data_IF_615069264417
#
_entry.id   IF_615069264417
#
_cell.length_a   1.000
_cell.length_b   1.000
_cell.length_c   1.000
_cell.angle_alpha   90.00
_cell.angle_beta   90.00
_cell.angle_gamma   90.00
#
_symmetry.space_group_name_H-M   'P 1'
#
loop_
_entity.id
_entity.type
_entity.pdbx_description
1 polymer ?
#
# COMPACT_ATOMS: atom_id res chain seq x y z
N UNK A 1 54.58 12.47 52.04
CA UNK A 1 53.95 12.41 50.73
C UNK A 1 52.79 11.31 50.63
N UNK A 2 51.76 11.57 51.71
CA UNK A 2 51.11 10.64 52.03
C UNK A 2 49.23 10.93 52.41
N UNK A 3 48.39 9.85 52.01
CA UNK A 3 47.13 9.99 52.16
C UNK A 3 46.03 11.05 51.01
N UNK A 4 46.38 12.10 51.04
CA UNK A 4 46.20 13.02 49.64
C UNK A 4 46.25 12.57 48.28
N UNK A 5 47.46 12.07 47.68
CA UNK A 5 47.34 11.62 46.54
C UNK A 5 46.57 10.27 46.33
N UNK A 6 46.34 9.54 47.43
CA UNK A 6 45.73 8.29 47.07
C UNK A 6 43.89 8.65 47.37
N UNK A 7 43.39 9.52 47.85
CA UNK A 7 42.22 9.69 48.24
C UNK A 7 42.03 10.78 46.62
N UNK A 8 42.26 11.23 46.58
CA UNK A 8 42.22 12.21 44.78
C UNK A 8 42.11 11.19 43.99
N UNK A 9 43.31 9.74 43.42
CA UNK A 9 43.28 9.16 43.03
C UNK A 9 41.92 7.63 43.26
N UNK A 10 41.46 7.72 44.17
CA UNK A 10 40.53 6.88 44.34
C UNK A 10 38.99 7.74 43.61
N UNK A 11 39.07 9.05 44.32
CA UNK A 11 37.70 9.91 43.62
C UNK A 11 38.27 9.88 41.77
N UNK A 12 39.41 9.99 41.65
CA UNK A 12 39.18 9.68 39.88
C UNK A 12 38.80 8.45 39.21
N UNK A 13 39.56 7.46 39.79
CA UNK A 13 38.77 5.83 39.80
C UNK A 13 37.71 6.18 39.53
N UNK A 14 36.87 6.07 40.66
CA UNK A 14 35.90 6.06 40.96
C UNK A 14 34.67 6.93 39.88
N UNK A 15 35.15 7.91 39.34
CA UNK A 15 34.61 9.18 38.31
C UNK A 15 34.70 8.56 37.25
N UNK A 16 35.88 8.27 37.06
CA UNK A 16 36.16 7.01 35.61
C UNK A 16 35.32 5.90 35.32
N UNK A 17 35.33 4.72 36.63
CA UNK A 17 34.10 3.68 36.74
C UNK A 17 32.46 4.52 36.33
N UNK A 18 32.21 5.59 37.12
CA UNK A 18 31.11 6.20 36.95
C UNK A 18 30.66 5.96 35.55
N UNK A 19 31.44 7.14 34.98
CA UNK A 19 31.22 7.30 33.34
C UNK A 19 31.73 6.92 32.33
N UNK A 20 32.20 5.70 32.83
CA UNK A 20 32.34 4.03 31.99
C UNK A 20 30.90 3.24 32.03
N UNK A 21 30.69 2.83 33.40
CA UNK A 21 29.18 2.52 33.81
C UNK A 21 28.32 3.32 33.29
N UNK A 22 28.24 4.55 33.32
CA UNK A 22 26.95 5.41 32.67
C UNK A 22 27.09 5.38 31.56
N UNK A 23 27.95 5.40 30.54
CA UNK A 23 28.15 5.48 29.17
C UNK A 23 27.41 3.87 28.38
N UNK A 24 28.12 2.73 29.38
CA UNK A 24 27.94 1.51 28.97
C UNK A 24 26.10 1.34 29.48
N UNK A 25 25.67 1.57 30.70
CA UNK A 25 24.41 1.54 30.32
C UNK A 25 22.82 2.56 29.75
N UNK A 26 23.31 3.60 29.12
CA UNK A 26 23.04 4.53 28.14
C UNK A 26 22.07 3.71 26.92
N UNK A 27 22.33 3.19 26.50
CA UNK A 27 22.36 2.96 25.26
C UNK A 27 21.01 1.05 25.50
N UNK A 28 21.55 0.42 26.46
CA UNK A 28 20.31 -0.25 26.73
C UNK A 28 18.87 -0.01 27.40
N UNK A 29 19.15 0.93 28.26
CA UNK A 29 18.30 2.02 29.24
C UNK A 29 17.42 2.80 27.77
N UNK A 30 17.77 3.20 26.54
CA UNK A 30 17.43 3.98 25.79
C UNK A 30 16.59 3.22 25.29
N UNK A 31 16.99 2.03 24.97
CA UNK A 31 16.50 1.18 23.79
C UNK A 31 15.32 0.25 24.60
N UNK A 32 15.18 0.09 26.02
CA UNK A 32 13.63 -0.15 26.78
C UNK A 32 12.94 0.77 26.79
N UNK A 33 13.33 1.93 27.02
CA UNK A 33 12.65 3.12 27.03
C UNK A 33 11.98 3.51 25.87
N UNK A 34 12.44 3.51 25.00
CA UNK A 34 12.00 3.82 23.36
C UNK A 34 11.07 2.17 22.70
N UNK A 35 11.05 1.48 23.21
CA UNK A 35 10.68 0.18 23.16
C UNK A 35 9.24 0.41 23.73
N UNK A 36 8.86 1.26 25.26
CA UNK A 36 7.88 1.35 25.60
C UNK A 36 6.94 2.37 25.49
N UNK A 37 8.11 3.46 25.52
CA UNK A 37 7.33 4.90 24.95
C UNK A 37 6.99 5.79 23.29
N UNK A 38 7.75 5.46 22.85
CA UNK A 38 7.98 5.54 21.67
C UNK A 38 6.19 5.56 20.71
N UNK A 39 6.05 6.86 20.13
CA UNK A 39 4.61 6.91 19.48
C UNK A 39 3.71 6.92 20.64
N UNK A 40 4.22 7.71 21.44
CA UNK A 40 2.83 7.72 22.98
C UNK A 40 2.65 6.76 23.30
N UNK A 41 4.03 5.53 22.97
CA UNK A 41 3.95 4.69 24.13
C UNK A 41 3.03 2.77 23.20
N UNK A 42 2.34 3.88 22.02
CA UNK A 42 1.27 2.66 21.48
C UNK A 42 1.67 1.56 20.71
N UNK A 43 3.18 1.01 20.39
CA UNK A 43 3.56 0.04 19.58
C UNK A 43 3.44 -0.91 20.44
N UNK A 44 2.79 -1.92 20.13
CA UNK A 44 2.89 -3.69 21.02
C UNK A 44 4.69 -4.04 20.95
N UNK A 45 4.86 -4.27 22.16
CA UNK A 45 6.77 -4.54 22.29
C UNK A 45 7.02 -5.65 21.87
N UNK A 46 5.93 -6.80 21.57
CA UNK A 46 6.46 -8.41 20.88
C UNK A 46 6.20 -8.19 18.91
N UNK A 47 5.38 -6.98 18.75
CA UNK A 47 5.18 -6.66 16.95
C UNK A 47 6.68 -5.63 17.15
N UNK A 48 6.88 -4.73 17.75
CA UNK A 48 8.03 -3.93 17.41
C UNK A 48 9.36 -4.82 17.70
N UNK A 49 9.60 -5.54 18.48
CA UNK A 49 10.58 -6.92 18.51
C UNK A 49 10.82 -7.73 17.37
N UNK A 50 9.33 -7.53 16.71
CA UNK A 50 9.31 -8.58 15.15
C UNK A 50 9.86 -7.76 14.30
N UNK A 51 9.26 -6.85 14.35
CA UNK A 51 9.74 -5.70 13.13
C UNK A 51 11.53 -5.28 12.96
N UNK A 52 12.00 -4.99 14.04
CA UNK A 52 13.09 -4.57 14.36
C UNK A 52 13.85 -5.30 13.85
N UNK A 53 14.08 -6.60 13.79
CA UNK A 53 15.16 -7.32 13.64
C UNK A 53 16.19 -7.11 14.29
N UNK A 54 16.61 -7.43 15.66
CA UNK A 54 17.89 -7.07 16.15
C UNK A 54 18.59 -5.95 16.27
N UNK A 55 17.70 -4.77 15.68
CA UNK A 55 18.19 -3.85 15.71
C UNK A 55 18.02 -3.17 17.22
N UNK A 56 18.61 -2.22 18.27
CA UNK A 56 18.62 -1.34 19.16
C UNK A 56 18.12 -0.15 18.77
N UNK A 57 17.11 0.58 19.77
CA UNK A 57 16.55 1.34 19.12
C UNK A 57 17.70 2.74 19.43
N UNK A 58 17.76 4.17 18.87
CA UNK A 58 17.99 4.85 19.03
C UNK A 58 17.52 6.57 19.75
N UNK A 59 16.82 6.47 18.66
CA UNK A 59 15.90 7.85 18.63
C UNK A 59 14.35 7.71 18.24
N UNK A 60 13.60 8.68 18.64
CA UNK A 60 12.13 8.94 18.51
C UNK A 60 12.23 10.57 18.15
N UNK A 61 11.04 10.76 17.28
CA UNK A 61 10.56 11.65 16.97
C UNK A 61 8.98 12.09 16.49
N UNK A 62 8.53 12.16 17.85
CA UNK A 62 6.72 12.07 17.38
C UNK A 62 6.62 14.03 17.56
N UNK A 63 5.67 14.31 16.88
CA UNK A 63 4.40 15.49 16.18
C UNK A 63 3.30 14.93 16.00
N UNK A 64 2.28 16.31 16.75
CA UNK A 64 0.84 15.86 17.14
C UNK A 64 0.14 17.11 16.65
N UNK A 65 -0.31 17.29 15.20
CA UNK A 65 -1.39 18.53 15.60
C UNK A 65 -2.80 18.25 15.05
N UNK A 66 -3.45 18.40 16.27
CA UNK A 66 -4.66 18.39 16.51
C UNK A 66 -5.68 18.97 15.50
N UNK A 67 -4.93 20.20 15.35
CA UNK A 67 -6.19 21.59 14.42
C UNK A 67 -5.68 21.56 12.98
N UNK A 68 -4.36 20.76 12.68
CA UNK A 68 -4.44 20.33 11.10
C UNK A 68 -4.50 18.83 10.91
N UNK A 69 -5.45 18.30 11.71
CA UNK A 69 -5.55 16.78 11.65
C UNK A 69 -4.31 15.80 11.25
N UNK A 70 -3.10 16.15 11.76
CA UNK A 70 -1.88 15.90 11.42
C UNK A 70 -1.23 14.78 12.67
N UNK A 71 -0.45 14.00 11.88
CA UNK A 71 0.00 12.90 12.95
C UNK A 71 1.23 12.71 12.40
N UNK A 72 2.35 12.21 13.02
CA UNK A 72 3.88 11.93 12.77
C UNK A 72 4.41 11.38 13.82
N UNK A 73 5.00 9.77 13.80
CA UNK A 73 5.96 9.41 14.50
C UNK A 73 6.91 8.57 13.98
N UNK A 74 8.18 8.94 13.72
CA UNK A 74 9.19 8.39 13.50
C UNK A 74 10.59 7.38 14.50
N UNK A 75 10.60 5.96 14.74
CA UNK A 75 11.30 5.28 15.33
C UNK A 75 12.33 5.11 14.52
N UNK A 76 13.44 5.34 15.30
CA UNK A 76 14.65 4.40 14.86
C UNK A 76 15.50 4.39 15.19
N UNK A 77 16.68 3.21 15.17
CA UNK A 77 17.46 2.47 15.15
C UNK A 77 19.04 3.05 16.13
N UNK A 78 19.92 2.69 16.38
CA UNK A 78 21.14 3.48 16.98
C UNK A 78 21.73 3.97 15.64
N UNK A 79 21.22 3.27 14.80
CA UNK A 79 22.15 3.45 13.14
C UNK A 79 21.53 4.04 12.34
N UNK A 80 20.75 5.37 12.97
CA UNK A 80 19.65 6.38 12.40
C UNK A 80 18.80 5.43 11.40
N UNK A 81 18.54 4.02 11.11
CA UNK A 81 17.62 3.48 9.93
C UNK A 81 15.98 3.71 10.89
N UNK A 82 15.06 3.40 9.78
CA UNK A 82 13.75 3.66 10.55
C UNK A 82 13.61 2.50 10.93
N UNK A 83 12.94 2.04 12.03
CA UNK A 83 12.26 1.15 12.62
C UNK A 83 10.48 0.97 12.67
N UNK A 84 9.90 2.13 12.61
CA UNK A 84 8.76 1.96 12.35
C UNK A 84 8.74 3.99 11.95
N UNK A 85 7.63 3.99 11.20
CA UNK A 85 7.17 5.51 10.89
C UNK A 85 6.07 5.76 10.77
N UNK A 86 4.88 6.19 11.50
CA UNK A 86 3.62 6.59 11.07
C UNK A 86 3.34 7.97 10.67
N UNK A 87 2.51 8.17 9.88
CA UNK A 87 1.88 9.28 9.21
C UNK A 87 0.74 9.58 8.90
N UNK A 88 -0.16 10.80 9.81
CA UNK A 88 -1.47 10.54 9.29
C UNK A 88 -1.66 12.27 8.53
N UNK A 89 -2.64 12.14 7.59
CA UNK A 89 -2.46 12.84 6.80
C UNK A 89 -4.19 13.42 6.44
N UNK A 90 -4.93 14.40 6.79
CA UNK A 90 -6.40 14.70 6.20
C UNK A 90 -6.44 15.03 5.00
N UNK A 91 -7.92 15.05 4.50
CA UNK A 91 -7.85 14.85 2.86
C UNK A 91 -7.44 16.64 2.59
N UNK A 92 -6.63 16.64 1.52
CA UNK A 92 -5.64 17.73 1.10
C UNK A 92 -4.50 17.34 0.56
N UNK A 93 -3.57 18.63 0.15
CA UNK A 93 -2.44 18.32 -0.88
C UNK A 93 -1.42 17.22 -0.62
N UNK A 94 -1.61 17.72 0.72
CA UNK A 94 -0.06 16.68 1.69
C UNK A 94 -0.31 15.21 1.57
N UNK A 95 -1.92 14.66 1.56
CA UNK A 95 -2.34 13.46 1.11
C UNK A 95 -2.37 12.66 -0.03
N UNK A 96 -2.52 14.24 -0.77
CA UNK A 96 -2.55 13.90 -2.61
C UNK A 96 -0.97 13.67 -3.07
N UNK A 97 -0.02 14.30 -2.36
CA UNK A 97 1.62 14.16 -2.82
C UNK A 97 1.62 12.99 -2.25
N UNK A 98 1.38 12.46 -0.90
CA UNK A 98 1.74 11.45 -0.14
C UNK A 98 0.85 9.97 -1.41
N UNK A 99 -0.20 9.98 -1.63
CA UNK A 99 -0.79 9.17 -2.70
C UNK A 99 -0.04 9.21 -3.93
N UNK A 100 0.50 10.82 -4.08
CA UNK A 100 1.45 10.15 -5.64
C UNK A 100 2.14 9.16 -5.33
N UNK A 101 3.12 8.81 -4.48
CA UNK A 101 4.36 7.72 -4.40
C UNK A 101 3.63 6.23 -4.71
N UNK A 102 2.58 6.14 -4.00
CA UNK A 102 1.73 4.90 -4.27
C UNK A 102 1.75 4.31 -5.91
N UNK A 103 2.60 3.57 -6.14
CA UNK A 103 1.90 3.28 -7.46
C UNK A 103 3.06 3.43 -8.28
N UNK A 104 4.39 3.67 -7.34
CA UNK A 104 5.52 4.91 -8.62
C UNK A 104 6.63 3.98 -8.85
N UNK A 105 6.38 2.64 -8.06
CA UNK A 105 7.46 1.79 -8.81
C UNK A 105 7.23 0.67 -8.96
N UNK A 106 6.12 0.19 -8.42
CA UNK A 106 5.22 -0.85 -8.61
C UNK A 106 3.47 -0.60 -8.52
N UNK A 107 2.79 -1.18 -8.85
CA UNK A 107 1.25 -0.44 -8.55
C UNK A 107 0.95 -1.04 -6.85
N UNK A 108 0.28 -1.02 -6.21
CA UNK A 108 -0.15 -1.23 -5.46
C UNK A 108 -0.50 -3.14 -5.56
N UNK A 109 0.29 -4.24 -4.85
CA UNK A 109 0.39 -5.39 -5.50
C UNK A 109 -0.22 -6.48 -4.50
N UNK A 110 -0.48 -5.63 -2.72
CA UNK A 110 -1.38 -7.24 -1.92
C UNK A 110 -2.64 -6.22 -0.95
N UNK A 111 -3.60 -7.05 -1.09
CA UNK A 111 -4.71 -6.24 -0.23
C UNK A 111 -4.76 -6.60 0.62
N UNK A 112 -5.52 -5.77 1.86
CA UNK A 112 -5.10 -5.90 3.22
C UNK A 112 -6.25 -6.99 3.73
N UNK A 113 -5.94 -8.04 4.47
CA UNK A 113 -7.33 -9.22 4.62
C UNK A 113 -8.57 -8.57 5.59
N UNK A 114 -9.50 -9.03 6.01
CA UNK A 114 -10.10 -8.84 6.19
C UNK A 114 -11.32 -7.53 6.28
N UNK A 115 -11.31 -6.66 5.04
CA UNK A 115 -11.84 -5.85 4.65
C UNK A 115 -11.29 -4.60 4.96
N UNK A 116 -9.91 -4.38 5.74
CA UNK A 116 -9.33 -3.23 6.28
C UNK A 116 -9.24 -2.06 4.79
N UNK A 117 -9.50 -0.87 5.20
CA UNK A 117 -9.70 -0.16 4.07
C UNK A 117 -8.50 0.98 3.43
N UNK A 118 -7.53 -0.42 3.04
CA UNK A 118 -6.89 -0.30 2.20
C UNK A 118 -5.47 -0.73 1.64
N UNK A 119 -4.18 -0.74 1.49
CA UNK A 119 -3.59 -1.52 0.72
C UNK A 119 -2.09 -1.61 1.18
N UNK A 120 -1.09 -2.46 0.81
CA UNK A 120 0.19 -2.50 1.38
C UNK A 120 0.92 -2.20 -0.20
N UNK A 121 1.98 -1.35 -0.34
CA UNK A 121 2.81 -1.14 -1.42
C UNK A 121 4.06 -2.07 -1.81
N UNK A 122 4.73 -2.20 -2.28
CA UNK A 122 6.49 -3.03 -2.50
C UNK A 122 7.13 -2.69 -1.56
N UNK A 123 7.60 -1.42 -0.79
CA UNK A 123 7.70 -1.08 0.24
C UNK A 123 7.64 -1.74 1.82
N UNK A 124 6.49 -2.71 1.50
CA UNK A 124 6.09 -2.76 2.74
C UNK A 124 5.07 -1.61 3.45
N UNK A 125 4.84 -0.77 2.91
CA UNK A 125 4.35 0.65 3.99
C UNK A 125 2.75 0.16 3.63
N UNK A 126 2.04 0.14 5.05
CA UNK A 126 0.87 0.01 4.71
C UNK A 126 -0.01 1.73 5.09
N UNK A 127 -1.09 1.58 3.81
CA UNK A 127 -1.76 2.97 4.11
C UNK A 127 -3.21 2.33 3.97
N UNK A 128 -3.72 2.78 5.29
CA UNK A 128 -5.08 2.52 5.79
C UNK A 128 -5.90 3.81 5.82
N UNK A 129 -6.89 4.06 5.19
CA UNK A 129 -8.23 5.09 5.48
C UNK A 129 -9.40 4.87 5.70
N UNK A 130 -9.16 5.17 7.19
CA UNK A 130 -10.11 4.93 7.98
C UNK A 130 -11.17 6.29 7.91
N UNK A 131 -12.47 5.92 8.27
CA UNK A 131 -13.73 7.00 8.13
C UNK A 131 -13.18 7.86 9.57
N UNK A 132 -13.28 9.25 9.92
CA UNK A 132 -13.43 10.63 10.71
C UNK A 132 -13.72 11.50 10.25
N UNK A 133 -15.28 11.22 10.61
CA UNK A 133 -16.35 12.35 10.45
C UNK A 133 -15.92 13.52 11.55
N UNK A 134 -15.82 13.69 12.79
CA UNK A 134 -15.05 14.27 14.07
C UNK A 134 -13.94 14.94 13.52
N UNK A 135 -13.02 14.58 13.55
CA UNK A 135 -11.47 14.58 13.39
C UNK A 135 -10.73 15.64 12.37
N UNK A 136 -11.52 16.04 11.19
CA UNK A 136 -11.05 16.64 10.09
C UNK A 136 -11.97 17.79 10.38
N UNK A 137 -11.11 19.21 10.63
CA UNK A 137 -11.96 20.47 10.71
C UNK A 137 -12.14 21.25 9.17
N UNK A 138 -11.20 21.18 8.18
CA UNK A 138 -12.08 21.21 7.13
C UNK A 138 -11.42 20.27 6.18
N UNK A 139 -13.21 19.51 5.97
CA UNK A 139 -13.54 18.35 4.80
C UNK A 139 -12.80 18.83 3.43
N UNK A 140 -12.20 18.21 2.36
CA UNK A 140 -12.55 18.76 1.31
C UNK A 140 -13.52 18.08 0.54
N UNK A 141 -14.48 18.81 0.95
CA UNK A 141 -16.14 18.39 0.39
C UNK A 141 -16.68 17.45 1.17
N UNK A 142 -17.40 15.90 0.66
CA UNK A 142 -17.89 15.03 1.80
C UNK A 142 -16.66 13.97 2.71
N UNK A 143 -15.02 14.27 1.67
CA UNK A 143 -14.50 13.35 2.36
C UNK A 143 -14.31 13.43 3.38
N UNK A 144 -14.40 12.88 4.12
CA UNK A 144 -14.05 12.66 5.69
C UNK A 144 -12.87 11.21 6.17
N UNK A 145 -12.20 10.92 5.19
CA UNK A 145 -11.61 9.69 5.53
C UNK A 145 -10.26 10.68 5.77
N UNK A 146 -9.30 9.71 6.90
CA UNK A 146 -8.00 10.29 7.26
C UNK A 146 -7.03 9.11 6.65
N UNK A 147 -6.32 9.84 5.66
CA UNK A 147 -4.80 8.85 5.31
C UNK A 147 -4.40 8.69 6.36
N UNK A 148 -3.89 7.09 7.21
CA UNK A 148 -2.61 6.83 7.91
C UNK A 148 -1.74 5.58 7.50
N UNK A 149 -0.57 6.34 7.45
CA UNK A 149 0.55 5.35 6.71
C UNK A 149 0.93 4.42 7.81
N UNK A 150 1.63 3.49 7.31
CA UNK A 150 2.44 3.11 8.89
C UNK A 150 3.66 2.14 8.04
N UNK A 151 5.01 2.47 7.95
CA UNK A 151 6.19 1.32 7.15
C UNK A 151 7.39 1.11 8.24
N UNK A 152 8.15 0.38 7.81
CA UNK A 152 9.09 -0.31 8.45
C UNK A 152 10.09 -0.43 7.39
N UNK A 153 11.51 -0.51 7.36
CA UNK A 153 12.41 -0.62 6.40
C UNK A 153 12.57 -1.93 5.79
N UNK A 154 11.29 -2.45 5.26
CA UNK A 154 10.82 -3.25 4.17
C UNK A 154 10.76 -4.84 4.84
N UNK A 155 9.39 -5.24 5.32
CA UNK A 155 9.26 -6.30 6.04
C UNK A 155 9.56 -7.35 5.00
N UNK A 156 10.04 -8.31 5.70
CA UNK A 156 10.65 -9.62 4.43
C UNK A 156 9.99 -10.92 4.42
N UNK A 157 9.85 -11.08 5.42
CA UNK A 157 9.26 -12.58 6.65
C UNK A 157 7.95 -12.24 6.19
N UNK A 158 6.93 -13.57 6.61
CA UNK A 158 5.38 -13.55 6.59
C UNK A 158 5.32 -12.80 8.10
N UNK A 159 6.11 -13.20 8.78
CA UNK A 159 6.16 -12.92 10.51
C UNK A 159 6.28 -11.56 10.69
N UNK A 160 7.15 -10.68 10.21
CA UNK A 160 7.27 -9.36 9.79
C UNK A 160 6.17 -8.51 9.57
N UNK A 161 5.40 -9.34 7.88
CA UNK A 161 4.61 -8.64 7.51
C UNK A 161 3.42 -8.61 8.46
N UNK A 162 3.18 -9.74 8.90
CA UNK A 162 1.97 -9.89 9.76
C UNK A 162 2.19 -8.96 11.26
N UNK A 163 3.37 -8.49 12.07
CA UNK A 163 3.30 -7.41 13.08
C UNK A 163 2.95 -6.49 12.55
N UNK A 164 3.79 -6.20 11.21
CA UNK A 164 3.47 -4.89 10.18
C UNK A 164 2.40 -4.32 10.02
N UNK A 165 1.40 -5.25 10.05
CA UNK A 165 0.31 -5.23 9.71
C UNK A 165 -0.84 -4.78 10.67
N UNK A 166 -0.53 -5.27 11.84
CA UNK A 166 -0.81 -5.25 13.65
C UNK A 166 -0.56 -3.75 14.00
N UNK A 167 0.31 -3.70 13.61
CA UNK A 167 1.23 -2.48 13.90
C UNK A 167 0.38 -1.29 13.40
N UNK A 168 0.21 -1.63 11.45
CA UNK A 168 -0.45 -0.60 11.17
C UNK A 168 -1.90 -0.20 11.75
N UNK A 169 -2.94 -1.42 11.81
CA UNK A 169 -4.11 -1.54 12.42
C UNK A 169 -4.00 -0.76 14.02
N UNK A 170 -3.44 -0.69 15.07
CA UNK A 170 -3.10 -0.39 16.22
C UNK A 170 -2.88 0.96 16.37
N UNK A 171 -1.93 1.53 15.13
CA UNK A 171 -1.64 2.93 15.38
C UNK A 171 -2.41 3.83 14.53
N UNK A 172 -3.16 3.35 13.37
CA UNK A 172 -4.20 3.81 13.07
C UNK A 172 -5.87 3.68 14.39
N UNK A 173 -5.59 3.22 14.65
CA UNK A 173 -6.71 3.02 15.57
C UNK A 173 -6.29 4.80 16.75
N UNK A 174 -4.85 4.21 17.37
CA UNK A 174 -4.64 5.57 18.27
C UNK A 174 -5.00 6.85 17.56
N UNK A 175 -4.27 7.10 16.30
CA UNK A 175 -4.63 8.16 15.62
C UNK A 175 -5.85 8.79 15.91
N UNK A 176 -6.60 7.75 15.06
CA UNK A 176 -7.95 7.95 14.72
C UNK A 176 -8.59 8.66 16.68
N UNK A 177 -7.99 7.96 17.62
CA UNK A 177 -8.48 8.14 18.74
C UNK A 177 -8.03 9.76 19.24
N UNK A 178 -6.72 9.84 19.18
CA UNK A 178 -6.34 10.88 19.43
C UNK A 178 -6.76 12.42 18.97
N UNK A 179 -7.37 12.33 17.46
CA UNK A 179 -8.15 13.04 16.47
C UNK A 179 -9.89 13.12 17.15
N UNK A 180 -9.59 12.55 17.71
CA UNK A 180 -11.37 12.43 18.35
C UNK A 180 -12.49 12.32 16.56
N UNK A 181 -11.82 11.21 15.84
CA UNK A 181 -12.38 11.13 14.71
C UNK A 181 -14.23 10.47 14.74
N UNK A 182 -14.15 9.58 16.06
CA UNK A 182 -15.56 9.36 15.83
C UNK A 182 -15.90 8.16 15.08
N UNK A 183 -15.10 7.65 14.24
CA UNK A 183 -15.36 6.49 13.55
C UNK A 183 -14.74 5.29 14.67
N UNK A 184 -15.81 4.14 14.34
CA UNK A 184 -15.33 2.92 14.53
C UNK A 184 -13.69 2.07 14.71
N UNK A 185 -13.14 1.93 15.62
CA UNK A 185 -12.18 1.38 15.32
C UNK A 185 -11.74 0.65 14.08
N UNK A 186 -10.53 0.21 13.98
CA UNK A 186 -10.23 -0.90 12.64
C UNK A 186 -10.42 -2.20 13.68
N UNK A 187 -10.84 -3.30 12.62
CA UNK A 187 -10.49 -5.02 13.31
C UNK A 187 -9.24 -4.50 13.10
N UNK A 188 -9.01 -5.76 14.27
CA UNK A 188 -7.82 -6.17 14.79
C UNK A 188 -7.15 -6.78 13.88
N UNK A 189 -6.27 -7.90 12.82
CA UNK A 189 -5.95 -8.54 11.97
C UNK A 189 -5.99 -9.50 12.76
N UNK A 190 -6.76 -11.12 12.43
CA UNK A 190 -6.00 -12.13 13.14
C UNK A 190 -4.71 -12.47 13.09
N UNK A 191 -4.71 -13.65 14.21
CA UNK A 191 -3.21 -14.40 13.83
C UNK A 191 -2.77 -14.43 12.71
N UNK A 192 -1.27 -14.30 11.94
CA UNK A 192 -0.77 -14.44 11.35
C UNK A 192 -1.22 -13.94 9.70
N UNK A 193 -1.99 -13.23 10.20
CA UNK A 193 -3.10 -12.47 8.62
C UNK A 193 -1.77 -11.46 8.09
N UNK A 194 -1.49 -11.47 6.59
CA UNK A 194 -0.96 -10.98 6.17
C UNK A 194 -1.24 -10.36 5.13
N UNK A 195 -0.87 -9.09 4.44
CA UNK A 195 -1.48 -8.68 2.78
C UNK A 195 -1.41 -9.49 1.96
N UNK A 196 -2.71 -9.70 1.10
CA UNK A 196 -2.49 -10.59 0.22
C UNK A 196 -2.00 -10.45 -0.89
N UNK A 197 -0.87 -11.03 -1.85
CA UNK A 197 -0.68 -10.99 -2.85
C UNK A 197 -1.12 -11.19 -4.36
N UNK A 198 -2.13 -12.12 -3.68
CA UNK A 198 -3.09 -12.08 -4.65
C UNK A 198 -2.31 -14.19 -5.21
N UNK A 199 -3.39 -15.06 -5.38
CA UNK A 199 -3.32 -16.44 -5.70
C UNK A 199 -3.04 -16.53 -7.19
N UNK A 200 -2.12 -17.65 -8.06
CA UNK A 200 -1.99 -17.87 -9.26
C UNK A 200 -2.88 -18.53 -9.76
N UNK A 201 -3.37 -18.62 -10.44
CA UNK A 201 -4.45 -20.45 -11.37
C UNK A 201 -4.48 -20.09 -12.70
N UNK A 202 -4.57 -20.93 -13.19
CA UNK A 202 -4.43 -21.42 -14.60
C UNK A 202 -5.94 -20.34 -14.99
N UNK A 203 -5.33 -20.14 -16.08
CA UNK A 203 -6.52 -18.78 -16.63
C UNK A 203 -8.33 -19.14 -17.10
N UNK A 204 -8.28 -20.42 -17.17
CA UNK A 204 -9.39 -21.22 -17.39
C UNK A 204 -10.08 -20.71 -16.03
N UNK A 205 -9.42 -21.35 -14.72
CA UNK A 205 -10.32 -21.40 -13.21
C UNK A 205 -10.36 -20.12 -12.99
N UNK A 206 -10.14 -19.29 -13.67
CA UNK A 206 -10.48 -17.84 -12.89
C UNK A 206 -11.87 -17.12 -13.52
N UNK A 207 -12.57 -18.36 -14.28
CA UNK A 207 -13.80 -18.35 -14.45
C UNK A 207 -15.02 -18.31 -13.92
N UNK A 208 -16.05 -17.86 -13.31
CA UNK A 208 -16.86 -17.54 -12.39
C UNK A 208 -16.46 -17.08 -10.93
N UNK A 209 -15.30 -16.53 -11.04
CA UNK A 209 -14.76 -15.55 -9.89
C UNK A 209 -14.74 -14.15 -10.09
N UNK A 210 -14.38 -13.38 -9.24
CA UNK A 210 -14.33 -11.53 -9.88
C UNK A 210 -13.32 -11.04 -10.81
N UNK A 211 -12.21 -12.38 -11.35
CA UNK A 211 -11.81 -12.36 -12.12
C UNK A 211 -11.77 -13.26 -13.57
N UNK A 212 -13.55 -12.99 -13.60
CA UNK A 212 -13.43 -13.89 -14.73
C UNK A 212 -13.35 -13.04 -16.18
N UNK A 213 -13.91 -11.65 -15.85
CA UNK A 213 -13.54 -10.59 -17.37
C UNK A 213 -11.95 -11.84 -18.00
N UNK A 214 -10.87 -12.16 -17.42
CA UNK A 214 -9.32 -12.49 -17.97
C UNK A 214 -10.14 -13.82 -18.55
N UNK A 215 -10.96 -14.41 -17.90
CA UNK A 215 -11.20 -16.21 -18.23
C UNK A 215 -11.89 -15.90 -19.62
N UNK A 216 -12.99 -15.19 -19.41
CA UNK A 216 -14.11 -14.98 -20.67
C UNK A 216 -14.10 -13.95 -22.26
N UNK A 217 -13.41 -12.76 -21.43
CA UNK A 217 -13.09 -12.30 -22.56
C UNK A 217 -11.81 -12.55 -23.96
N UNK A 218 -11.49 -12.16 -25.13
CA UNK A 218 -10.59 -12.28 -25.98
C UNK A 218 -9.00 -12.03 -25.42
N UNK A 219 -8.01 -12.79 -25.30
CA UNK A 219 -7.21 -12.67 -25.08
C UNK A 219 -6.26 -12.23 -25.44
N UNK A 220 -4.79 -11.01 -25.72
CA UNK A 220 -3.57 -11.83 -26.38
C UNK A 220 -3.32 -12.84 -26.82
N UNK A 221 -2.50 -13.08 -27.81
CA UNK A 221 -2.53 -14.76 -28.53
C UNK A 221 -1.57 -15.65 -26.97
N UNK A 222 -0.96 -14.46 -26.28
CA UNK A 222 0.36 -14.79 -25.74
C UNK A 222 -0.27 -15.59 -23.99
N UNK A 223 -1.82 -15.23 -23.80
CA UNK A 223 -1.91 -14.82 -22.58
C UNK A 223 -3.06 -16.32 -22.76
N UNK A 224 -3.64 -16.84 -23.93
CA UNK A 224 -4.23 -18.20 -23.71
C UNK A 224 -4.57 -19.09 -22.79
N UNK A 225 -3.12 -19.52 -22.53
CA UNK A 225 -2.62 -20.61 -21.75
C UNK A 225 -2.11 -20.34 -20.66
N UNK A 226 -1.76 -18.67 -20.43
CA UNK A 226 -1.31 -18.19 -19.13
C UNK A 226 -1.92 -18.03 -17.58
N UNK A 227 -1.37 -17.84 -16.89
CA UNK A 227 -2.12 -17.55 -15.36
C UNK A 227 -2.39 -16.62 -15.09
N UNK A 228 -3.82 -16.34 -14.12
CA UNK A 228 -4.38 -14.79 -12.99
C UNK A 228 -4.19 -15.02 -11.95
N UNK A 229 -3.63 -14.13 -11.80
CA UNK A 229 -2.92 -13.87 -10.20
C UNK A 229 -3.98 -12.94 -9.91
N UNK A 230 -5.06 -13.48 -9.09
CA UNK A 230 -6.05 -12.88 -8.04
C UNK A 230 -5.93 -12.35 -6.61
N UNK A 231 -5.69 -11.34 -6.83
CA UNK A 231 -5.51 -11.05 -5.17
C UNK A 231 -6.57 -9.36 -4.57
N UNK A 232 -7.57 -10.57 -3.93
CA UNK A 232 -8.85 -10.12 -4.05
C UNK A 232 -8.99 -10.05 -2.07
N UNK A 233 -9.90 -8.90 -1.72
CA UNK A 233 -10.37 -9.12 -0.17
C UNK A 233 -12.04 -8.76 -0.13
N UNK A 234 -12.75 -9.69 0.26
CA UNK A 234 -13.92 -9.40 0.55
C UNK A 234 -13.61 -8.16 1.46
N UNK A 235 -15.67 -7.43 1.02
CA UNK A 235 -14.64 -5.99 1.61
C UNK A 235 -13.66 -5.36 1.56
N UNK A 236 -12.78 -5.29 0.58
CA UNK A 236 -11.62 -4.85 0.79
C UNK A 236 -11.67 -3.34 -0.45
N UNK A 237 -11.13 -2.51 -0.54
CA UNK A 237 -10.94 -1.32 -0.87
C UNK A 237 -10.38 -1.19 -2.38
N UNK A 238 -9.40 -2.55 -2.53
CA UNK A 238 -8.67 -2.72 -3.67
C UNK A 238 -8.82 -4.13 -4.15
N UNK A 239 -9.13 -4.34 -5.09
CA UNK A 239 -9.15 -5.46 -5.88
C UNK A 239 -7.75 -5.51 -6.93
N UNK A 240 -7.26 -6.94 -7.78
CA UNK A 240 -6.50 -6.76 -8.48
C UNK A 240 -6.60 -8.37 -9.29
N UNK A 241 -6.62 -8.14 -10.40
CA UNK A 241 -6.97 -9.10 -11.51
C UNK A 241 -5.40 -9.19 -12.37
N UNK A 242 -4.92 -9.54 -12.13
CA UNK A 242 -3.35 -9.87 -13.56
C UNK A 242 -3.55 -10.78 -14.29
N UNK A 243 -3.62 -10.76 -15.52
CA UNK A 243 -3.18 -12.08 -16.85
C UNK A 243 -1.82 -12.27 -16.86
N UNK A 244 -0.99 -13.50 -17.08
CA UNK A 244 0.28 -13.10 -17.09
C UNK A 244 0.50 -14.50 -18.64
N UNK A 245 1.28 -14.05 -19.19
CA UNK A 245 1.99 -15.12 -19.84
C UNK A 245 2.22 -16.49 -19.46
N UNK A 246 1.92 -17.29 -20.40
CA UNK A 246 3.22 -18.64 -20.08
C UNK A 246 4.68 -18.27 -18.96
N UNK A 247 5.27 -18.94 -18.46
CA UNK A 247 6.75 -19.02 -18.15
C UNK A 247 7.71 -19.36 -19.26
N UNK A 248 8.43 -18.70 -19.68
CA UNK A 248 9.53 -19.16 -20.43
C UNK A 248 9.71 -20.46 -20.32
N UNK A 249 10.46 -20.72 -21.45
CA UNK A 249 11.18 -22.52 -20.79
C UNK A 249 12.49 -22.50 -19.96
N UNK A 250 12.88 -21.25 -19.98
CA UNK A 250 14.32 -20.63 -19.78
C UNK A 250 15.19 -21.54 -18.23
N UNK A 251 14.27 -22.06 -17.31
CA UNK A 251 14.56 -22.41 -16.28
C UNK A 251 14.38 -21.35 -14.92
N UNK A 252 14.18 -19.84 -15.43
CA UNK A 252 13.83 -19.04 -14.47
C UNK A 252 12.69 -19.17 -13.72
N UNK A 253 12.79 -19.03 -12.36
CA UNK A 253 11.50 -19.39 -11.39
C UNK A 253 10.36 -17.99 -11.90
N UNK A 254 11.18 -16.40 -12.43
CA UNK A 254 10.40 -15.78 -13.26
C UNK A 254 8.98 -16.21 -13.59
N UNK A 255 7.91 -15.32 -13.31
CA UNK A 255 6.44 -15.39 -14.14
C UNK A 255 6.46 -14.97 -15.36
N UNK A 256 6.22 -15.67 -16.10
CA UNK A 256 5.99 -14.95 -17.91
C UNK A 256 5.48 -13.50 -17.47
N UNK A 257 5.47 -12.61 -18.55
CA UNK A 257 5.03 -11.25 -18.34
C UNK A 257 4.00 -10.90 -17.80
N UNK A 258 3.43 -9.68 -17.24
CA UNK A 258 2.14 -9.57 -17.31
C UNK A 258 1.51 -8.92 -18.40
N UNK A 259 0.44 -8.77 -19.10
CA UNK A 259 -0.28 -8.50 -20.13
C UNK A 259 -1.45 -7.92 -19.89
N UNK A 260 -2.39 -8.29 -18.77
CA UNK A 260 -3.36 -7.28 -19.22
C UNK A 260 -3.47 -7.23 -17.61
N UNK A 261 -4.28 -6.15 -16.92
CA UNK A 261 -4.09 -5.95 -15.26
C UNK A 261 -5.98 -5.29 -15.02
N UNK A 262 -6.57 -5.55 -14.53
CA UNK A 262 -7.89 -4.95 -13.97
C UNK A 262 -7.75 -4.82 -12.46
N UNK A 263 -7.86 -3.53 -12.20
CA UNK A 263 -8.44 -3.07 -11.04
C UNK A 263 -9.60 -2.49 -10.36
N UNK A 264 -9.80 -2.81 -9.00
CA UNK A 264 -11.05 -2.13 -8.69
C UNK A 264 -10.74 -1.11 -7.31
N UNK A 265 -11.18 0.27 -7.57
CA UNK A 265 -11.20 1.04 -5.95
C UNK A 265 -12.64 1.09 -5.66
N UNK A 266 -12.15 1.15 -4.15
CA UNK A 266 -13.87 1.89 -3.69
C UNK A 266 -13.18 3.28 -3.02
N UNK A 267 -14.07 3.92 -3.12
CA UNK A 267 -14.22 5.49 -2.10
C UNK A 267 -12.94 6.26 -3.15
N UNK A 268 -12.82 7.83 -2.29
CA UNK A 268 -12.05 8.48 -2.60
C UNK A 268 -10.27 8.57 -2.50
N UNK A 269 -9.77 8.05 -3.47
CA UNK A 269 -8.13 8.05 -2.83
C UNK A 269 -7.40 9.17 -3.34
N UNK A 270 -7.67 10.30 -3.40
CA UNK A 270 -6.83 11.59 -3.90
C UNK A 270 -6.66 11.36 -5.38
N UNK A 271 -6.23 12.27 -5.59
CA UNK A 271 -6.25 13.18 -7.29
C UNK A 271 -5.04 12.52 -7.74
N UNK A 272 -3.84 12.03 -7.32
CA UNK A 272 -2.51 11.73 -7.96
C UNK A 272 -2.17 10.07 -7.60
N UNK A 273 -3.38 9.15 -6.84
CA UNK A 273 -2.92 8.09 -7.18
C UNK A 273 -2.70 7.99 -9.06
N UNK A 274 -1.45 6.69 -9.22
CA UNK A 274 -0.91 6.30 -10.22
C UNK A 274 -0.98 4.44 -9.96
N UNK A 275 -1.54 3.38 -11.81
CA UNK A 275 -0.91 2.45 -11.50
C UNK A 275 -0.07 2.51 -12.77
N UNK A 276 1.17 1.67 -12.02
CA UNK A 276 2.12 1.48 -13.27
C UNK A 276 1.55 0.49 -14.67
N UNK A 277 1.90 1.05 -15.66
CA UNK A 277 1.18 0.38 -17.06
C UNK A 277 0.01 1.14 -17.26
N UNK A 278 -0.69 1.98 -16.77
CA UNK A 278 -1.66 2.40 -17.02
C UNK A 278 -1.67 3.82 -17.70
N UNK A 279 -0.08 3.93 -18.24
CA UNK A 279 -0.34 5.78 -18.77
C UNK A 279 0.39 6.60 -17.79
N UNK A 280 0.75 7.68 -18.17
CA UNK A 280 1.24 8.84 -17.43
C UNK A 280 0.29 9.96 -17.10
N UNK A 281 -1.09 9.56 -16.80
CA UNK A 281 -2.08 10.30 -15.97
C UNK A 281 -2.22 9.51 -14.88
N UNK A 282 -2.55 10.39 -13.61
CA UNK A 282 -3.23 9.69 -12.71
C UNK A 282 -4.63 8.96 -13.30
N UNK A 283 -5.34 8.09 -12.07
CA UNK A 283 -5.93 7.30 -12.12
C UNK A 283 -7.37 8.49 -11.92
N UNK A 284 -8.18 8.40 -12.82
CA UNK A 284 -9.47 9.50 -12.92
C UNK A 284 -10.34 9.81 -11.41
N UNK A 285 -9.25 9.27 -10.13
CA UNK A 285 -10.47 9.43 -8.80
C UNK A 285 -9.50 10.97 -7.79
N UNK A 286 -10.15 11.01 -7.30
CA UNK A 286 -10.57 12.29 -6.12
C UNK A 286 -11.70 13.03 -6.10
N UNK A 287 -11.43 14.23 -5.28
CA UNK A 287 -12.46 15.43 -5.27
C UNK A 287 -13.45 15.66 -6.39
N UNK A 288 -14.62 15.29 -6.40
CA UNK A 288 -15.22 15.80 -7.72
C UNK A 288 -16.25 14.63 -8.56
N UNK A 289 -16.79 15.02 -9.45
CA UNK A 289 -17.23 13.79 -10.60
C UNK A 289 -16.69 13.23 -11.05
N UNK A 290 -16.23 11.83 -10.69
CA UNK A 290 -15.69 10.39 -11.33
C UNK A 290 -16.36 10.73 -13.07
N UNK A 291 -15.85 10.28 -14.00
CA UNK A 291 -16.27 10.49 -15.43
C UNK A 291 -15.45 8.87 -15.90
N UNK A 292 -15.76 8.31 -16.61
CA UNK A 292 -15.59 6.68 -17.61
C UNK A 292 -14.45 7.62 -18.44
N UNK A 293 -13.25 6.84 -18.71
CA UNK A 293 -12.27 7.28 -19.52
C UNK A 293 -11.84 6.47 -20.23
N UNK A 294 -11.73 6.63 -21.90
CA UNK A 294 -10.53 6.24 -22.45
C UNK A 294 -9.75 6.39 -22.93
N UNK A 295 -8.12 5.70 -22.93
CA UNK A 295 -6.64 6.24 -22.99
C UNK A 295 -6.59 5.40 -24.15
N UNK A 296 -4.88 5.24 -24.75
CA UNK A 296 -4.77 4.24 -25.32
C UNK A 296 -3.95 2.80 -24.17
N UNK A 297 -3.56 3.48 -23.56
CA UNK A 297 -3.29 2.50 -21.76
C UNK A 297 -4.08 2.24 -21.39
N UNK A 298 -5.01 2.87 -20.66
CA UNK A 298 -6.18 2.51 -19.73
C UNK A 298 -7.69 2.57 -20.08
N UNK A 299 -8.77 2.08 -20.07
CA UNK A 299 -10.02 1.67 -19.86
C UNK A 299 -10.35 2.28 -18.44
N UNK A 300 -11.13 3.20 -17.79
CA UNK A 300 -11.68 3.42 -16.58
C UNK A 300 -13.09 3.49 -17.03
N UNK A 301 -14.17 2.66 -15.83
CA UNK A 301 -15.65 2.67 -15.68
C UNK A 301 -15.72 3.23 -14.10
N UNK A 302 -16.82 3.76 -13.66
CA UNK A 302 -17.41 4.41 -12.77
C UNK A 302 -18.72 4.04 -11.65
N UNK A 303 -18.39 3.83 -10.88
CA UNK A 303 -19.73 3.22 -10.22
C UNK A 303 -20.22 3.84 -8.85
N UNK A 304 -21.31 3.42 -8.34
CA UNK A 304 -21.26 4.18 -6.53
C UNK A 304 -21.66 2.53 -5.85
N UNK A 305 -20.80 2.57 -4.84
CA UNK A 305 -20.66 1.27 -3.84
C UNK A 305 -20.73 1.68 -2.43
N UNK A 306 -21.76 1.11 -1.75
CA UNK A 306 -21.68 1.59 -0.52
C UNK A 306 -21.90 2.83 -0.29
N UNK A 307 -22.58 3.76 -1.06
CA UNK A 307 -22.69 5.31 -0.70
C UNK A 307 -21.72 6.05 -1.53
N UNK A 308 -20.76 5.16 -1.85
CA UNK A 308 -19.00 5.99 -2.17
C UNK A 308 -18.79 5.99 -3.44
N UNK A 309 -18.04 6.64 -4.21
CA UNK A 309 -17.47 6.78 -5.51
C UNK A 309 -16.81 4.98 -5.49
N UNK A 310 -16.73 4.20 -6.99
CA UNK A 310 -16.11 3.30 -7.13
C UNK A 310 -15.63 3.25 -8.41
N UNK A 311 -14.56 2.92 -8.32
CA UNK A 311 -13.57 2.70 -10.03
C UNK A 311 -12.77 1.66 -9.95
N UNK A 312 -13.01 1.14 -11.16
CA UNK A 312 -12.60 0.04 -12.20
C UNK A 312 -11.80 0.38 -13.42
N UNK A 313 -10.95 -0.45 -13.81
CA UNK A 313 -9.53 0.03 -14.40
C UNK A 313 -9.06 -1.46 -14.98
N UNK A 314 -9.53 -1.00 -16.43
CA UNK A 314 -8.23 -2.03 -17.44
C UNK A 314 -7.30 -1.65 -17.90
N UNK A 315 -6.19 -1.49 -17.88
CA UNK A 315 -4.64 -1.21 -18.49
C UNK A 315 -3.86 -2.49 -18.75
N UNK A 316 -3.06 -2.42 -19.62
CA UNK A 316 -1.80 -3.33 -20.59
C UNK A 316 -0.87 -4.13 -19.21
N UNK A 317 -0.46 -4.65 -18.90
CA UNK A 317 0.26 -5.27 -18.13
C UNK A 317 1.95 -4.97 -18.48
N UNK A 318 2.42 -4.04 -17.09
CA UNK A 318 3.89 -3.64 -17.33
C UNK A 318 4.95 -4.44 -17.66
N UNK A 319 5.72 -4.56 -18.73
CA UNK A 319 6.73 -5.31 -18.69
C UNK A 319 7.99 -4.73 -17.81
N UNK A 320 8.12 -5.36 -16.98
CA UNK A 320 9.76 -5.26 -15.95
C UNK A 320 11.03 -5.70 -16.11
N UNK A 321 11.03 -6.17 -17.53
CA UNK A 321 12.24 -6.44 -18.04
C UNK A 321 13.81 -4.94 -18.35
N UNK A 322 14.82 -5.20 -18.21
CA UNK A 322 15.51 -3.94 -18.42
C UNK A 322 15.15 -3.57 -19.66
N UNK A 323 15.60 -2.79 -19.70
CA UNK A 323 15.77 -1.99 -20.96
C UNK A 323 16.47 -2.69 -22.30
N UNK A 324 17.22 -3.37 -22.14
CA UNK A 324 17.79 -3.71 -22.65
C UNK A 324 17.48 -4.58 -23.60
N UNK A 325 17.04 -5.55 -22.38
CA UNK A 325 15.91 -6.70 -22.93
C UNK A 325 15.03 -6.60 -23.60
N UNK A 326 14.39 -5.83 -23.58
CA UNK A 326 13.23 -4.96 -23.80
C UNK A 326 13.23 -4.17 -25.76
N UNK A 327 14.92 -3.81 -26.11
CA UNK A 327 15.03 -3.34 -26.89
C UNK A 327 15.70 -4.46 -27.94
N UNK A 328 15.94 -5.43 -27.47
CA UNK A 328 15.97 -6.42 -28.39
C UNK A 328 14.29 -7.66 -28.88
N UNK A 329 13.81 -6.94 -27.93
CA UNK A 329 12.30 -7.68 -28.21
C UNK A 329 11.42 -7.11 -29.95
N UNK A 330 11.80 -7.92 -30.73
CA UNK A 330 11.42 -7.56 -31.99
C UNK A 330 9.83 -7.19 -32.09
N UNK A 331 9.54 -7.77 -31.17
CA UNK A 331 7.61 -6.82 -30.60
C UNK A 331 7.61 -5.68 -30.14
N UNK A 332 8.35 -4.83 -30.29
CA UNK A 332 8.44 -3.23 -29.36
C UNK A 332 8.30 -2.19 -30.57
N UNK A 333 7.86 -3.05 -31.47
CA UNK A 333 7.39 -1.98 -32.77
C UNK A 333 7.06 -0.85 -32.41
N UNK A 334 6.97 0.45 -32.97
CA UNK A 334 5.78 1.48 -32.51
C UNK A 334 4.73 0.36 -32.83
N UNK A 335 3.40 0.54 -32.73
CA UNK A 335 2.07 0.26 -32.66
C UNK A 335 1.27 1.21 -33.83
N UNK A 336 1.00 0.63 -34.91
CA UNK A 336 0.03 1.42 -35.77
C UNK A 336 -1.05 1.77 -35.07
N UNK A 337 -2.07 2.64 -35.79
CA UNK A 337 -3.14 3.31 -35.13
C UNK A 337 -3.85 2.45 -34.85
N UNK A 338 -4.23 1.52 -36.30
CA UNK A 338 -5.39 0.34 -36.30
C UNK A 338 -4.96 -0.63 -35.07
N UNK A 339 -3.99 -1.11 -35.21
CA UNK A 339 -3.48 -1.69 -33.80
C UNK A 339 -3.55 -0.96 -32.17
N UNK A 340 -3.58 0.51 -31.93
CA UNK A 340 -3.61 1.05 -30.89
C UNK A 340 -5.51 1.15 -30.95
N UNK A 341 -6.09 1.07 -32.03
CA UNK A 341 -7.62 1.28 -31.71
C UNK A 341 -7.83 0.06 -31.37
N UNK A 342 -7.69 -1.06 -32.12
CA UNK A 342 -7.82 -2.31 -31.55
C UNK A 342 -7.32 -2.69 -29.96
N UNK A 343 -6.31 -2.08 -29.40
CA UNK A 343 -6.24 -2.55 -27.84
C UNK A 343 -7.31 -1.73 -27.11
N UNK A 344 -7.44 -0.19 -27.74
CA UNK A 344 -8.57 0.27 -26.99
C UNK A 344 -10.02 -0.50 -26.72
N UNK A 345 -10.36 -0.61 -28.03
CA UNK A 345 -11.56 -1.74 -27.75
C UNK A 345 -11.36 -2.73 -26.90
N UNK A 346 -10.24 -3.56 -27.06
CA UNK A 346 -9.83 -4.59 -26.24
C UNK A 346 -10.13 -4.32 -24.58
N UNK A 347 -9.24 -3.26 -24.20
CA UNK A 347 -9.51 -2.96 -23.04
C UNK A 347 -10.48 -2.41 -22.30
N UNK A 348 -11.62 -1.44 -23.34
CA UNK A 348 -12.83 -1.71 -23.06
C UNK A 348 -13.82 -2.39 -22.70
N UNK A 349 -13.41 -3.76 -23.43
CA UNK A 349 -14.09 -5.04 -23.43
C UNK A 349 -14.11 -5.77 -21.89
N UNK A 350 -12.73 -5.43 -21.60
CA UNK A 350 -12.21 -5.94 -20.52
C UNK A 350 -13.07 -4.88 -19.35
N UNK A 351 -12.97 -3.91 -19.39
CA UNK A 351 -13.09 -3.02 -18.37
C UNK A 351 -14.47 -3.05 -17.95
N UNK A 352 -15.36 -3.13 -19.64
CA UNK A 352 -17.42 -3.56 -19.21
C UNK A 352 -17.82 -4.73 -18.51
N UNK A 353 -16.87 -6.13 -18.71
CA UNK A 353 -17.27 -6.95 -17.89
C UNK A 353 -16.76 -7.11 -17.15
N UNK A 354 -15.70 -6.87 -16.50
CA UNK A 354 -15.20 -6.42 -15.14
C UNK A 354 -15.95 -5.12 -13.97
N UNK A 355 -16.45 -4.56 -14.83
CA UNK A 355 -17.24 -3.65 -14.28
C UNK A 355 -18.54 -4.00 -13.68
N UNK A 356 -19.03 -4.57 -14.90
CA UNK A 356 -20.52 -4.90 -14.68
C UNK A 356 -20.33 -6.12 -13.88
N UNK A 357 -19.17 -7.17 -13.44
CA UNK A 357 -19.30 -8.22 -12.38
C UNK A 357 -19.03 -7.69 -11.18
N UNK A 358 -18.43 -6.94 -11.20
CA UNK A 358 -17.91 -5.98 -9.94
C UNK A 358 -19.20 -5.02 -9.30
N UNK A 359 -19.60 -4.52 -10.32
CA UNK A 359 -21.34 -3.94 -9.71
C UNK A 359 -22.25 -4.99 -8.76
N UNK A 360 -22.31 -5.93 -9.47
CA UNK A 360 -23.55 -7.18 -9.35
C UNK A 360 -22.75 -7.94 -7.92
N UNK A 361 -21.72 -8.23 -7.68
CA UNK A 361 -21.23 -8.77 -6.54
C UNK A 361 -21.04 -7.74 -5.76
N UNK A 362 -20.85 -6.71 -5.55
CA UNK A 362 -20.56 -5.13 -4.67
C UNK A 362 -22.01 -4.59 -4.41
N UNK A 363 -23.18 -4.92 -4.93
CA UNK A 363 -24.62 -4.01 -4.90
C UNK A 363 -24.46 -2.84 -5.11
N UNK A 364 -23.41 -2.41 -6.20
CA UNK A 364 -23.30 -1.11 -6.26
C UNK A 364 -24.42 -0.56 -7.80
N UNK A 365 -24.39 0.84 -7.60
CA UNK A 365 -25.39 1.63 -8.98
C UNK A 365 -24.98 2.49 -9.29
N UNK A 366 -25.57 2.84 -10.95
CA UNK A 366 -25.26 3.93 -12.05
C UNK A 366 -23.77 4.06 -12.26
N UNK A 367 -23.44 2.42 -12.78
CA UNK A 367 -22.29 1.80 -13.44
C UNK A 367 -22.19 2.90 -14.59
N UNK A 368 -21.28 3.66 -15.33
CA UNK A 368 -20.98 4.47 -16.70
C UNK A 368 -19.85 3.61 -17.15
N UNK A 369 -19.89 3.78 -17.96
CA UNK A 369 -18.45 2.90 -18.87
C UNK A 369 -18.10 3.99 -20.00
N UNK A 370 -16.78 3.86 -20.30
CA UNK A 370 -16.18 4.25 -21.59
C UNK A 370 -16.39 4.60 -22.68
N UNK A 371 -17.16 5.54 -23.27
CA UNK A 371 -17.30 5.66 -24.90
C UNK A 371 -16.56 4.60 -25.62
N UNK A 372 -16.84 4.52 -26.69
CA UNK A 372 -15.94 4.25 -27.87
C UNK A 372 -15.85 5.36 -28.85
N UNK A 373 -15.02 6.06 -29.18
CA UNK A 373 -14.72 7.53 -30.05
C UNK A 373 -15.19 7.38 -31.27
#
# INVERSE_FOLDING_TARGET
MSRHLTLLWSLALVGLVLVIVGFSVRAPVTDWWLAREACGGALPGDDLKTVRTDVRLGSERESFDKDLGEYHCVLKSDADKVVVAVDAYPPGPARDEELRFAGTSYPPHAVLPGGLPGFEDEYSRVFLMPECPTGIREPRGDDRRLLVTTWTYFAKSREEKAAMLRLAVRMTNVVTEKLGCGGEPLPEPRDGAVPDTGRFVPRADAKGTACDALATTRVPAEGRDGEVRMALADGGIVGRCTLYAPKDDDGSDRRGRPLVELTGWRGDWGTDVREWGSGPDALPMGAGTWKPALTEDRAWAVARCDGGNAGFAAYWGYDDRPREEKERDERQRPLTEAEKQARRVLLREYVTEFAKDQVRRGHCTGLQLPEIP
#
